data_IF_389615031520
#
_entry.id   IF_389615031520
#
_cell.length_a   1.000
_cell.length_b   1.000
_cell.length_c   1.000
_cell.angle_alpha   90.00
_cell.angle_beta   90.00
_cell.angle_gamma   90.00
#
_symmetry.space_group_name_H-M   'P 1'
#
loop_
_entity.id
_entity.type
_entity.pdbx_description
1 polymer ?
#
# COMPACT_ATOMS: atom_id res chain seq x y z
N UNK A 1 8.11 9.80 4.70
CA UNK A 1 6.69 9.74 5.38
C UNK A 1 7.14 8.58 6.52
N UNK A 2 6.81 8.83 8.18
CA UNK A 2 7.01 8.01 8.92
C UNK A 2 5.65 7.02 8.75
N UNK A 3 5.78 5.69 9.43
CA UNK A 3 4.61 4.85 9.42
C UNK A 3 3.98 5.62 10.41
N UNK A 4 2.19 4.90 10.67
CA UNK A 4 1.57 4.85 11.72
C UNK A 4 2.35 4.22 12.47
N UNK A 5 2.18 5.05 13.75
CA UNK A 5 2.71 4.24 15.46
C UNK A 5 2.15 3.14 15.65
N UNK A 6 3.02 2.27 16.32
CA UNK A 6 2.51 0.30 16.34
C UNK A 6 1.38 0.60 17.61
N UNK A 7 1.14 1.33 18.31
CA UNK A 7 -0.27 1.24 19.00
C UNK A 7 -1.24 1.99 18.24
N UNK A 8 -1.11 2.56 17.34
CA UNK A 8 -2.56 3.93 16.59
C UNK A 8 -2.55 2.28 15.35
N UNK A 9 -1.64 1.66 15.83
CA UNK A 9 -1.82 0.61 14.31
C UNK A 9 -2.82 -0.94 14.79
N UNK A 10 -2.35 -0.87 15.71
CA UNK A 10 -2.86 -2.40 16.65
C UNK A 10 -4.30 -1.67 17.16
N UNK A 11 -4.74 -0.92 17.26
CA UNK A 11 -6.18 -0.41 17.66
C UNK A 11 -7.08 -0.57 16.12
N UNK A 12 -6.31 -0.14 15.29
CA UNK A 12 -6.65 -0.05 13.54
C UNK A 12 -6.56 -1.55 13.26
N UNK A 13 -5.71 -2.58 13.73
CA UNK A 13 -5.99 -4.14 13.67
C UNK A 13 -7.29 -4.48 14.34
N UNK A 14 -7.24 -4.13 15.92
CA UNK A 14 -7.93 -5.18 16.60
C UNK A 14 -9.81 -4.58 15.95
N UNK A 15 -10.16 -3.62 15.20
CA UNK A 15 -11.30 -3.22 14.67
C UNK A 15 -11.37 -3.95 13.24
N UNK A 16 -10.63 -4.08 12.56
CA UNK A 16 -10.85 -5.03 11.42
C UNK A 16 -10.71 -6.68 11.62
N UNK A 17 -10.39 -6.92 12.39
CA UNK A 17 -10.37 -8.36 13.42
C UNK A 17 -11.86 -8.59 13.80
N UNK A 18 -12.50 -7.71 14.12
CA UNK A 18 -13.74 -7.92 15.25
C UNK A 18 -14.39 -8.67 14.51
N UNK A 19 -15.06 -9.54 14.52
CA UNK A 19 -15.33 -11.17 14.39
C UNK A 19 -17.23 -11.02 13.80
N UNK A 20 -17.88 -9.77 13.81
CA UNK A 20 -18.39 -9.57 12.67
C UNK A 20 -17.90 -8.48 11.19
N UNK A 21 -17.51 -7.94 11.12
CA UNK A 21 -16.98 -7.21 10.16
C UNK A 21 -16.86 -8.18 8.87
N UNK A 22 -17.55 -7.88 8.34
CA UNK A 22 -17.20 -8.30 6.43
C UNK A 22 -16.57 -7.56 5.88
N UNK A 23 -15.32 -8.02 4.91
CA UNK A 23 -14.98 -7.54 3.89
C UNK A 23 -14.97 -6.24 3.41
N UNK A 24 -16.56 -5.98 2.95
CA UNK A 24 -16.77 -4.71 2.81
C UNK A 24 -16.85 -3.50 3.79
N UNK A 25 -17.35 -3.96 5.13
CA UNK A 25 -16.57 -2.91 5.94
C UNK A 25 -15.17 -2.60 6.76
N UNK A 26 -14.52 -3.95 6.44
CA UNK A 26 -12.57 -3.82 6.40
C UNK A 26 -11.99 -2.29 5.41
N UNK A 27 -12.93 -2.63 3.83
CA UNK A 27 -12.18 -2.46 2.93
C UNK A 27 -12.35 -0.54 3.07
N UNK A 28 -13.76 -0.46 3.49
CA UNK A 28 -14.32 1.09 4.16
C UNK A 28 -13.78 1.63 5.23
N UNK A 29 -13.42 1.16 6.27
CA UNK A 29 -12.24 0.97 7.37
C UNK A 29 -10.97 1.56 6.81
N UNK A 30 -10.09 0.96 5.74
CA UNK A 30 -9.27 0.98 5.34
C UNK A 30 -9.24 2.09 4.60
N UNK A 31 -10.14 2.41 3.64
CA UNK A 31 -10.07 3.34 2.69
C UNK A 31 -9.77 4.76 3.49
N UNK A 32 -10.62 5.37 4.56
CA UNK A 32 -10.34 6.42 6.08
C UNK A 32 -8.99 5.96 6.37
N UNK A 33 -8.37 5.15 6.51
CA UNK A 33 -7.33 5.47 7.15
C UNK A 33 -6.39 5.69 6.76
N UNK A 34 -6.09 4.73 4.84
CA UNK A 34 -4.77 5.18 4.16
C UNK A 34 -5.39 6.46 3.97
N UNK A 35 -6.38 7.34 4.00
CA UNK A 35 -6.25 8.62 3.31
C UNK A 35 -5.22 9.59 4.35
N UNK A 36 -4.69 8.82 5.53
CA UNK A 36 -3.88 10.32 6.05
C UNK A 36 -2.80 9.56 6.75
N UNK A 37 -2.68 8.30 6.53
CA UNK A 37 -1.78 7.58 7.34
C UNK A 37 -1.07 6.44 6.22
N UNK A 38 0.58 6.67 6.78
CA UNK A 38 1.42 5.23 5.97
C UNK A 38 1.47 4.26 6.59
N UNK A 39 2.01 3.18 6.22
CA UNK A 39 1.95 1.62 6.64
C UNK A 39 3.74 1.80 6.71
N UNK A 40 3.94 0.75 7.16
CA UNK A 40 5.35 -0.31 6.74
C UNK A 40 4.80 -1.74 6.11
N UNK A 41 5.70 -2.35 5.53
CA UNK A 41 5.46 -3.55 4.65
C UNK A 41 4.79 -4.79 5.18
N UNK A 42 5.25 -4.65 6.56
CA UNK A 42 5.22 -5.86 7.72
C UNK A 42 3.17 -5.80 8.23
N UNK A 43 3.19 -4.16 8.44
CA UNK A 43 1.53 -3.71 8.72
C UNK A 43 0.91 -3.60 7.85
N UNK A 44 1.19 -3.64 6.94
CA UNK A 44 0.21 -3.69 5.32
C UNK A 44 -0.14 -5.19 5.26
N UNK A 45 1.21 -6.13 5.43
CA UNK A 45 0.54 -7.52 5.18
C UNK A 45 -0.53 -8.14 6.36
N UNK A 46 0.18 -7.52 7.69
CA UNK A 46 -1.12 -7.76 8.53
C UNK A 46 -2.53 -7.43 8.41
N UNK A 47 -2.73 -5.72 7.60
CA UNK A 47 -4.03 -6.07 7.20
C UNK A 47 -4.66 -6.76 6.65
N UNK A 48 -3.94 -7.41 5.01
CA UNK A 48 -4.37 -7.81 4.36
C UNK A 48 -4.72 -9.37 4.64
N UNK A 49 -3.97 -10.13 5.76
CA UNK A 49 -4.74 -11.13 6.44
C UNK A 49 -5.74 -11.17 7.25
N UNK A 50 -6.32 -9.78 7.35
CA UNK A 50 -7.97 -9.52 7.75
C UNK A 50 -8.69 -10.06 6.39
N UNK A 51 -8.26 -9.86 5.46
CA UNK A 51 -9.39 -10.23 4.04
C UNK A 51 -9.68 -11.73 3.85
N UNK A 52 -10.88 -11.77 3.18
CA UNK A 52 -11.14 -13.22 3.52
C UNK A 52 -11.68 -13.75 1.95
N UNK A 53 -11.89 -12.38 1.31
CA UNK A 53 -12.38 -13.18 -0.04
C UNK A 53 -11.39 -11.90 -1.03
N UNK A 54 -10.66 -12.83 -1.97
CA UNK A 54 -9.84 -12.58 -3.06
C UNK A 54 -9.70 -11.61 -3.61
N UNK A 55 -11.09 -10.65 -4.16
CA UNK A 55 -11.34 -9.45 -4.63
C UNK A 55 -11.32 -8.50 -3.90
N UNK A 56 -11.36 -8.69 -2.49
CA UNK A 56 -10.99 -7.66 -1.68
C UNK A 56 -10.19 -6.89 -1.20
N UNK A 57 -9.21 -8.18 -0.80
CA UNK A 57 -7.79 -8.53 -0.67
C UNK A 57 -6.95 -8.18 -1.80
N UNK A 58 -7.19 -8.02 -2.79
CA UNK A 58 -6.66 -6.87 -3.81
C UNK A 58 -6.79 -6.17 -4.10
N UNK A 59 -8.12 -5.33 -3.68
CA UNK A 59 -8.26 -4.24 -3.46
C UNK A 59 -8.02 -3.17 -2.57
N UNK A 60 -7.74 -4.11 -0.91
CA UNK A 60 -6.51 -3.45 0.16
C UNK A 60 -5.38 -3.23 -0.16
N UNK A 61 -4.82 -4.86 -0.95
CA UNK A 61 -3.54 -4.41 -1.50
C UNK A 61 -3.21 -3.28 -2.21
N UNK A 62 -3.91 -2.45 -3.29
CA UNK A 62 -3.77 -2.03 -4.23
C UNK A 62 -3.57 -0.63 -3.13
N UNK A 63 -4.59 -0.40 -2.26
CA UNK A 63 -4.80 0.67 -1.22
C UNK A 63 -3.29 0.75 -0.74
N UNK A 64 -2.69 -0.14 -0.04
CA UNK A 64 -1.70 -0.22 1.08
C UNK A 64 -0.56 0.03 0.15
N UNK A 65 -0.47 -0.48 -1.33
CA UNK A 65 0.64 -0.72 -2.04
C UNK A 65 1.37 0.41 -1.93
N UNK A 66 0.47 1.93 -2.25
CA UNK A 66 0.76 3.17 -2.26
C UNK A 66 0.74 4.07 -0.89
N UNK A 67 0.81 3.07 -0.14
CA UNK A 67 1.01 3.95 1.51
C UNK A 67 2.24 2.99 2.39
N UNK A 68 2.82 2.41 1.63
CA UNK A 68 3.75 1.49 2.19
C UNK A 68 5.16 2.39 2.26
N UNK A 69 6.02 2.59 3.57
CA UNK A 69 6.95 3.77 3.66
C UNK A 69 8.33 2.97 3.38
N UNK A 70 8.62 1.78 3.34
CA UNK A 70 10.01 0.83 3.26
C UNK A 70 9.32 -0.13 2.24
N UNK A 71 9.84 0.50 0.53
CA UNK A 71 9.20 0.15 -0.17
C UNK A 71 10.07 -1.06 -0.96
N UNK A 72 11.87 -1.67 -0.47
CA UNK A 72 12.27 -2.35 -0.26
C UNK A 72 11.59 -3.36 0.26
N UNK A 73 10.75 -3.39 1.57
CA UNK A 73 9.82 -4.72 1.97
C UNK A 73 8.47 -4.99 1.16
N UNK A 74 8.65 -4.47 0.18
CA UNK A 74 6.71 -4.44 -0.48
C UNK A 74 6.54 -5.91 -1.11
N UNK A 75 7.65 -7.18 -1.32
CA UNK A 75 7.62 -7.94 -1.51
C UNK A 75 6.62 -8.51 -0.19
N UNK A 76 6.94 -8.47 0.93
CA UNK A 76 5.63 -9.24 2.43
C UNK A 76 4.79 -8.82 2.12
N UNK A 77 4.29 -7.50 1.58
CA UNK A 77 2.93 -7.50 0.73
C UNK A 77 1.97 -8.35 0.37
N UNK A 78 3.33 -9.17 -0.99
CA UNK A 78 2.37 -10.03 -1.57
C UNK A 78 2.48 -11.43 -1.28
N UNK A 79 3.53 -11.70 -0.60
CA UNK A 79 4.07 -13.02 0.70
C UNK A 79 2.36 -13.48 0.84
N UNK A 80 1.65 -13.18 1.33
CA UNK A 80 0.37 -13.98 1.43
C UNK A 80 -0.60 -13.88 0.95
N UNK A 81 -0.52 -13.48 -0.98
CA UNK A 81 -1.87 -13.04 -2.06
C UNK A 81 -1.48 -14.63 -2.99
N UNK A 82 -1.96 -15.58 -3.63
CA UNK A 82 -1.78 -16.06 -4.74
C UNK A 82 -1.46 -15.69 -5.58
N UNK A 83 -1.03 -16.36 -6.62
CA UNK A 83 -0.43 -16.18 -7.29
C UNK A 83 -1.81 -15.34 -8.95
N UNK A 84 -2.64 -16.04 -8.75
CA UNK A 84 -4.16 -15.22 -9.13
C UNK A 84 -4.24 -13.42 -8.88
N UNK A 85 -3.88 -13.59 -7.14
CA UNK A 85 -4.29 -12.29 -6.94
C UNK A 85 -3.32 -11.13 -7.29
N UNK A 86 -1.66 -11.86 -6.86
CA UNK A 86 -0.80 -11.02 -7.41
C UNK A 86 -0.97 -10.68 -8.94
N UNK A 87 -1.35 -11.44 -9.64
CA UNK A 87 -1.53 -10.89 -11.66
C UNK A 87 -2.89 -10.14 -11.52
N UNK A 88 -3.46 -10.20 -10.51
CA UNK A 88 -4.85 -9.11 -10.67
C UNK A 88 -4.28 -7.89 -10.01
N UNK A 89 -3.45 -7.95 -8.86
CA UNK A 89 -2.96 -6.51 -8.35
C UNK A 89 -1.83 -5.54 -9.31
N UNK A 90 -1.26 -6.92 -9.55
CA UNK A 90 0.26 -5.99 -10.61
C UNK A 90 -0.63 -5.64 -12.02
N UNK A 91 -1.79 -6.12 -12.88
CA UNK A 91 -2.00 -6.06 -13.50
C UNK A 91 -2.85 -4.87 -13.46
N UNK A 92 -3.89 -3.86 -12.08
CA UNK A 92 -4.11 -3.45 -11.73
C UNK A 92 -3.19 -2.03 -11.31
N UNK A 93 -2.60 -2.25 -10.70
CA UNK A 93 -1.01 -1.13 -10.38
C UNK A 93 -0.22 -0.86 -11.72
N UNK A 94 -0.22 -1.68 -12.86
CA UNK A 94 0.36 -1.44 -14.06
C UNK A 94 1.53 -0.73 -13.90
N UNK A 95 2.33 -0.11 -14.79
CA UNK A 95 3.46 0.51 -14.13
C UNK A 95 3.86 1.38 -12.80
N UNK A 96 2.74 1.55 -11.70
CA UNK A 96 3.25 1.93 -10.43
C UNK A 96 3.88 0.69 -9.85
N UNK A 97 3.64 -0.65 -10.05
CA UNK A 97 3.98 -2.17 -10.09
C UNK A 97 5.82 -1.65 -9.84
N UNK A 98 6.37 -1.13 -11.01
CA UNK A 98 7.85 -1.00 -10.97
C UNK A 98 8.92 0.11 -10.34
N UNK A 99 7.63 0.93 -9.48
CA UNK A 99 8.63 1.71 -8.36
C UNK A 99 9.95 1.13 -7.65
N UNK A 100 11.15 1.16 -8.04
CA UNK A 100 12.10 0.09 -7.86
C UNK A 100 12.61 1.54 -6.47
N UNK A 101 12.47 1.56 -5.44
CA UNK A 101 13.57 2.19 -4.78
C UNK A 101 14.95 2.01 -4.77
N UNK A 102 15.71 1.02 -5.97
CA UNK A 102 16.57 1.14 -6.04
C UNK A 102 16.86 1.76 -7.44
N UNK A 103 16.26 2.45 -8.18
CA UNK A 103 16.00 3.52 -9.29
C UNK A 103 14.97 4.43 -9.26
N UNK A 104 15.13 5.30 -8.57
CA UNK A 104 14.29 6.40 -8.84
C UNK A 104 14.85 7.41 -9.80
N UNK A 105 15.47 7.10 -10.87
CA UNK A 105 15.93 7.65 -11.72
C UNK A 105 15.31 7.94 -13.41
N UNK A 106 14.65 6.36 -13.24
CA UNK A 106 14.00 6.27 -14.43
C UNK A 106 12.91 6.80 -15.12
N UNK A 107 12.90 6.41 -16.44
CA UNK A 107 11.77 7.39 -16.85
C UNK A 107 10.65 6.96 -16.54
N UNK A 108 9.96 7.56 -15.98
CA UNK A 108 8.39 7.58 -15.66
C UNK A 108 7.42 8.26 -16.25
N UNK A 109 6.07 7.80 -17.18
CA UNK A 109 5.47 8.59 -17.72
C UNK A 109 4.28 8.57 -16.34
N UNK A 110 3.96 9.65 -16.06
CA UNK A 110 3.36 9.63 -15.01
C UNK A 110 1.80 10.43 -15.14
N UNK A 111 0.72 9.53 -15.15
CA UNK A 111 -0.65 10.52 -15.53
C UNK A 111 -1.13 10.75 -14.09
N UNK A 112 -1.07 12.22 -14.04
CA UNK A 112 -1.28 12.84 -12.21
C UNK A 112 -2.76 12.87 -12.60
N UNK A 113 -4.12 12.64 -13.12
CA UNK A 113 -5.34 12.36 -13.56
C UNK A 113 -5.52 11.36 -12.75
N UNK A 114 -4.67 9.79 -12.82
CA UNK A 114 -4.63 8.91 -11.82
C UNK A 114 -4.05 9.31 -10.44
N UNK A 115 -5.36 8.50 -9.01
CA UNK A 115 -5.06 8.90 -7.57
C UNK A 115 -3.94 8.01 -7.40
N UNK A 116 -3.26 6.55 -8.14
CA UNK A 116 -2.07 6.16 -8.24
C UNK A 116 -1.07 6.51 -8.18
N UNK A 117 -0.77 7.06 -9.64
CA UNK A 117 0.09 7.48 -10.35
C UNK A 117 0.46 9.19 -9.58
N UNK A 118 0.19 10.04 -9.40
CA UNK A 118 -0.02 10.93 -8.05
C UNK A 118 0.70 10.45 -6.83
N UNK A 119 0.70 9.69 -6.09
CA UNK A 119 1.30 8.95 -4.82
C UNK A 119 2.77 9.09 -5.58
N UNK A 120 2.86 7.99 -6.63
CA UNK A 120 3.97 7.86 -7.49
C UNK A 120 4.88 9.17 -7.52
N UNK A 121 4.18 10.05 -8.07
CA UNK A 121 5.07 11.27 -8.50
C UNK A 121 5.33 12.05 -7.09
N UNK A 122 4.59 12.29 -6.01
CA UNK A 122 4.90 12.34 -4.50
C UNK A 122 5.95 11.88 -3.86
N UNK A 123 5.93 10.48 -4.10
CA UNK A 123 7.57 9.56 -3.80
C UNK A 123 8.48 10.36 -4.49
N UNK A 124 8.50 10.52 -5.62
CA UNK A 124 9.50 10.43 -6.19
C UNK A 124 10.32 12.02 -5.67
N UNK A 125 9.31 12.80 -5.99
CA UNK A 125 9.16 14.06 -4.93
C UNK A 125 10.14 14.13 -3.79
N UNK A 126 9.30 13.39 -3.07
CA UNK A 126 10.28 13.27 -1.60
C UNK A 126 11.41 12.63 -1.65
N UNK A 127 11.82 11.29 -2.32
CA UNK A 127 12.83 11.04 -2.46
C UNK A 127 14.28 12.22 -2.88
N UNK A 128 13.70 12.82 -4.18
CA UNK A 128 14.54 13.95 -4.69
C UNK A 128 15.15 15.17 -3.46
N UNK A 129 13.91 15.60 -3.08
CA UNK A 129 14.39 16.50 -1.78
C UNK A 129 14.84 15.92 -0.74
N UNK A 130 15.07 14.56 -0.26
CA UNK A 130 15.92 14.07 0.54
C UNK A 130 16.92 13.59 -0.11
N UNK A 131 17.43 14.05 -1.25
CA UNK A 131 18.88 13.75 -1.52
C UNK A 131 19.18 15.14 -1.91
N UNK A 132 18.67 16.11 -1.98
CA UNK A 132 19.49 17.52 -2.14
C UNK A 132 19.44 17.66 -1.11
N UNK A 133 19.29 17.75 0.19
CA UNK A 133 19.77 17.77 1.93
C UNK A 133 21.29 17.56 2.28
N UNK A 134 21.91 16.72 1.19
CA UNK A 134 23.25 16.15 1.57
C UNK A 134 24.61 17.10 0.61
#
# INVERSE_FOLDING_TARGET
>A
PDSVPEHTFEVLLQEMEHGSAVDFWRLGLLKTAVAVTFFTAEQAMRILSCFQWSADRVEAAILLFVRVVDTENLHQLTHEMSQDEQRHLFGRLGMAAYLRSENPTGRYHLNLSRQLERVIAQRLLMQAQAEHLW
#
